data_IF_508053822163
#
_entry.id   IF_508053822163
#
_cell.length_a   1.000
_cell.length_b   1.000
_cell.length_c   1.000
_cell.angle_alpha   90.00
_cell.angle_beta   90.00
_cell.angle_gamma   90.00
#
_symmetry.space_group_name_H-M   'P 1'
#
loop_
_entity.id
_entity.type
_entity.pdbx_description
1 polymer ?
#
# COMPACT_ATOMS: atom_id res chain seq x y z
N UNK A 1 8.17 16.45 -21.29
CA UNK A 1 7.02 16.98 -20.02
C UNK A 1 8.50 17.20 -19.07
N UNK A 2 8.04 18.45 -18.23
CA UNK A 2 8.79 18.66 -17.28
C UNK A 2 8.37 18.10 -15.37
N UNK A 3 9.14 17.65 -14.45
CA UNK A 3 8.40 17.19 -13.56
C UNK A 3 7.73 18.37 -12.68
N UNK A 4 8.47 19.85 -12.23
CA UNK A 4 7.65 20.87 -12.19
C UNK A 4 6.25 21.01 -12.98
N UNK A 5 5.76 20.57 -14.48
CA UNK A 5 4.49 20.97 -15.02
C UNK A 5 3.84 19.57 -14.31
N UNK A 6 3.80 18.23 -14.20
CA UNK A 6 3.12 17.36 -13.86
C UNK A 6 2.93 17.79 -12.09
N UNK A 7 3.86 18.18 -11.57
CA UNK A 7 3.84 18.41 -9.81
C UNK A 7 2.97 19.69 -9.90
N UNK A 8 2.56 21.01 -10.50
CA UNK A 8 1.60 21.72 -10.46
C UNK A 8 0.33 21.03 -10.92
N UNK A 9 0.17 20.60 -12.40
CA UNK A 9 -1.06 20.15 -13.16
C UNK A 9 -1.62 19.12 -11.85
N UNK A 10 -1.00 17.81 -11.34
CA UNK A 10 -1.44 17.01 -10.59
C UNK A 10 -1.74 17.81 -8.78
N UNK A 11 -0.95 19.11 -8.73
CA UNK A 11 -1.05 19.41 -7.44
C UNK A 11 -0.10 18.36 -6.32
N UNK A 12 0.96 17.58 -6.94
CA UNK A 12 1.77 17.00 -5.98
C UNK A 12 2.50 17.91 -5.56
N UNK A 13 3.77 16.93 -4.68
CA UNK A 13 4.75 17.43 -4.33
C UNK A 13 6.08 16.76 -5.42
N UNK A 14 6.96 17.34 -5.70
CA UNK A 14 8.09 16.83 -6.61
C UNK A 14 7.95 15.41 -7.35
N UNK A 15 8.41 15.03 -5.74
CA UNK A 15 8.86 13.44 -5.50
C UNK A 15 7.66 12.00 -6.15
N UNK A 16 6.41 12.77 -5.90
CA UNK A 16 5.28 11.99 -6.22
C UNK A 16 5.37 12.37 -7.46
N UNK A 17 5.33 13.15 -8.28
CA UNK A 17 5.13 13.71 -9.85
C UNK A 17 6.89 12.77 -10.69
N UNK A 18 7.67 12.68 -10.12
CA UNK A 18 9.11 11.97 -10.34
C UNK A 18 8.40 10.66 -10.60
N UNK A 19 7.53 10.48 -9.51
CA UNK A 19 7.02 8.64 -9.45
C UNK A 19 6.04 8.61 -10.73
N UNK A 20 5.41 9.47 -10.50
CA UNK A 20 3.94 9.72 -11.83
C UNK A 20 4.98 9.53 -13.36
N UNK A 21 6.21 10.49 -13.27
CA UNK A 21 6.24 10.20 -14.31
C UNK A 21 7.43 8.72 -14.85
N UNK A 22 8.04 8.31 -13.73
CA UNK A 22 8.66 7.26 -14.11
C UNK A 22 7.70 5.91 -14.88
N UNK A 23 6.63 6.10 -14.16
CA UNK A 23 5.37 5.28 -14.74
C UNK A 23 4.94 5.50 -15.51
N UNK A 24 4.82 6.51 -16.36
CA UNK A 24 4.43 6.95 -17.54
C UNK A 24 5.40 6.49 -18.51
N UNK A 25 6.64 6.76 -18.58
CA UNK A 25 7.97 6.16 -18.98
C UNK A 25 7.79 4.67 -19.09
N UNK A 26 7.61 3.81 -18.05
CA UNK A 26 7.45 2.73 -18.28
C UNK A 26 6.53 2.07 -18.72
N UNK A 27 5.49 2.72 -18.89
CA UNK A 27 4.22 2.04 -19.52
C UNK A 27 4.30 2.92 -21.30
N UNK A 28 5.43 2.85 -21.67
CA UNK A 28 5.41 3.64 -23.16
C UNK A 28 4.68 4.54 -23.34
N UNK A 29 4.12 5.38 -22.70
CA UNK A 29 3.06 6.29 -22.77
C UNK A 29 3.80 7.96 -22.92
N UNK A 30 4.98 7.96 -22.78
CA UNK A 30 6.16 9.34 -22.71
C UNK A 30 7.43 8.74 -22.90
N UNK A 31 8.06 9.26 -23.97
CA UNK A 31 9.38 9.34 -24.41
C UNK A 31 10.41 9.54 -23.37
N UNK A 32 11.65 9.36 -23.48
CA UNK A 32 12.86 9.92 -22.50
C UNK A 32 12.61 11.58 -22.28
N UNK A 33 12.81 12.11 -23.35
CA UNK A 33 12.69 13.54 -23.70
C UNK A 33 11.50 14.41 -23.17
N UNK A 34 10.23 13.25 -22.70
CA UNK A 34 9.21 13.75 -22.38
C UNK A 34 7.89 13.81 -23.39
N UNK A 35 8.47 13.32 -24.86
CA UNK A 35 6.95 13.78 -25.44
C UNK A 35 5.77 12.35 -24.95
N UNK A 36 4.20 12.94 -25.72
CA UNK A 36 3.90 11.74 -25.56
C UNK A 36 3.68 10.62 -26.62
N UNK A 37 3.97 9.57 -26.58
CA UNK A 37 4.10 8.42 -27.52
C UNK A 37 2.50 8.56 -28.29
N UNK A 38 2.94 7.92 -29.73
CA UNK A 38 1.34 7.46 -30.37
C UNK A 38 0.42 6.69 -29.48
N UNK A 39 1.07 5.75 -28.42
CA UNK A 39 0.35 4.75 -28.04
C UNK A 39 -0.29 5.53 -26.82
N UNK A 40 0.23 7.23 -26.61
CA UNK A 40 -0.77 7.91 -25.36
C UNK A 40 -1.78 9.08 -25.74
N UNK A 41 -1.68 8.96 -27.81
CA UNK A 41 -2.28 9.67 -27.96
C UNK A 41 -3.48 8.50 -28.81
N UNK A 42 -3.64 7.22 -28.60
CA UNK A 42 -4.29 6.33 -28.94
C UNK A 42 -5.28 5.84 -27.52
N UNK A 43 -4.68 5.96 -26.79
CA UNK A 43 -5.11 5.57 -25.33
C UNK A 43 -6.05 6.74 -25.33
N UNK A 44 -6.10 7.95 -25.59
CA UNK A 44 -6.89 8.99 -25.42
C UNK A 44 -8.40 9.00 -26.12
N UNK A 45 -7.96 8.10 -27.55
CA UNK A 45 -9.19 8.01 -28.22
C UNK A 45 -9.84 7.03 -27.82
N UNK A 46 -11.35 7.40 -28.04
CA UNK A 46 -12.65 6.27 -27.69
C UNK A 46 -12.21 5.20 -28.71
N UNK A 47 -11.97 5.18 -30.04
CA UNK A 47 -12.25 4.40 -31.20
C UNK A 47 -10.83 3.41 -30.99
N UNK A 48 -9.83 3.85 -30.56
CA UNK A 48 -8.57 3.69 -30.64
C UNK A 48 -7.82 3.19 -29.27
N UNK A 49 -8.67 3.34 -28.17
CA UNK A 49 -8.15 2.91 -27.06
C UNK A 49 -8.00 1.30 -26.78
N UNK A 50 -8.64 0.96 -27.17
CA UNK A 50 -8.73 -0.73 -27.33
C UNK A 50 -7.38 -1.41 -27.85
N UNK A 51 -6.98 -1.01 -29.28
CA UNK A 51 -5.44 -0.97 -29.45
C UNK A 51 -4.68 -0.52 -28.27
N UNK A 52 -4.45 1.30 -28.14
CA UNK A 52 -3.46 1.50 -26.98
C UNK A 52 -3.51 0.34 -25.62
N UNK A 53 -4.53 -0.28 -25.27
CA UNK A 53 -4.51 -1.04 -24.23
C UNK A 53 -3.77 -2.52 -24.63
N UNK A 54 -4.00 -2.84 -25.62
CA UNK A 54 -3.33 -4.29 -26.38
C UNK A 54 -1.79 -4.13 -26.29
N UNK A 55 -1.52 -2.67 -26.47
CA UNK A 55 0.12 -2.01 -26.74
C UNK A 55 0.58 -2.07 -25.63
N UNK A 56 -0.16 -0.85 -24.31
CA UNK A 56 0.57 -1.44 -23.07
C UNK A 56 0.51 -2.57 -22.36
N UNK A 57 -0.77 -3.79 -22.81
CA UNK A 57 -0.55 -4.96 -22.41
C UNK A 57 0.65 -5.64 -22.47
N UNK A 58 1.41 -5.63 -23.31
CA UNK A 58 2.42 -5.82 -24.48
C UNK A 58 3.58 -6.31 -23.28
N UNK A 59 3.74 -4.69 -22.52
CA UNK A 59 5.00 -4.65 -21.79
C UNK A 59 4.59 -5.40 -20.70
N UNK A 60 3.85 -5.77 -20.09
CA UNK A 60 3.73 -6.63 -18.97
C UNK A 60 4.26 -8.40 -19.51
N UNK A 61 5.16 -9.20 -18.50
CA UNK A 61 5.29 -10.36 -18.69
C UNK A 61 4.77 -11.15 -19.14
N UNK A 62 4.99 -11.95 -19.89
CA UNK A 62 4.20 -13.42 -20.40
C UNK A 62 3.47 -14.23 -19.55
N UNK A 63 3.87 -14.31 -18.17
CA UNK A 63 3.51 -15.19 -16.97
C UNK A 63 2.29 -14.51 -16.53
N UNK A 64 2.14 -13.40 -16.03
CA UNK A 64 1.47 -12.60 -15.85
C UNK A 64 -0.24 -12.49 -17.24
N UNK A 65 0.06 -11.97 -18.53
CA UNK A 65 -0.80 -12.76 -19.32
C UNK A 65 -1.47 -13.78 -19.62
N UNK A 66 -0.75 -14.93 -18.81
CA UNK A 66 -1.47 -16.03 -19.24
C UNK A 66 -1.72 -16.66 -17.94
N UNK A 67 -1.41 -15.89 -16.75
CA UNK A 67 -2.00 -16.12 -15.11
C UNK A 67 -3.65 -15.11 -15.38
N UNK A 68 -3.53 -14.62 -16.13
CA UNK A 68 -4.63 -13.60 -15.56
C UNK A 68 -4.65 -13.02 -17.35
N UNK A 69 -5.76 -13.78 -18.36
CA UNK A 69 -6.52 -13.49 -19.47
C UNK A 69 -7.36 -12.32 -19.83
N UNK A 70 -7.54 -11.54 -20.16
CA UNK A 70 -8.63 -10.86 -20.67
C UNK A 70 -9.65 -11.56 -20.71
N UNK A 71 -11.02 -10.64 -21.37
CA UNK A 71 -11.03 -9.41 -20.98
C UNK A 71 -11.59 -9.11 -19.31
N UNK A 72 -11.63 -10.11 -18.56
CA UNK A 72 -12.00 -10.11 -16.85
C UNK A 72 -11.17 -10.94 -16.02
N UNK A 73 -9.78 -10.27 -15.83
CA UNK A 73 -9.16 -10.74 -14.95
C UNK A 73 -9.18 -10.82 -13.55
N UNK A 74 -8.94 -11.88 -12.75
CA UNK A 74 -9.34 -11.78 -11.21
C UNK A 74 -7.95 -11.00 -10.60
N UNK A 75 -8.50 -9.94 -10.13
CA UNK A 75 -7.83 -9.14 -9.62
C UNK A 75 -7.07 -10.11 -8.45
N UNK A 76 -7.38 -11.05 -7.43
CA UNK A 76 -6.64 -11.09 -6.12
C UNK A 76 -5.79 -12.20 -7.24
N UNK A 77 -6.00 -12.85 -7.98
CA UNK A 77 -5.10 -13.76 -8.52
C UNK A 77 -3.83 -12.62 -9.25
N UNK A 78 -3.88 -11.74 -10.40
CA UNK A 78 -2.91 -10.73 -10.24
C UNK A 78 -2.30 -10.05 -9.06
N UNK A 79 -2.86 -9.86 -8.12
CA UNK A 79 -2.14 -8.74 -7.10
C UNK A 79 -1.50 -10.08 -6.48
N UNK A 80 -1.77 -11.44 -6.41
CA UNK A 80 -0.68 -12.06 -5.45
C UNK A 80 0.14 -12.17 -6.70
N UNK A 81 0.05 -12.40 -7.67
CA UNK A 81 1.29 -12.35 -8.52
C UNK A 81 2.08 -11.48 -8.77
N UNK A 82 1.83 -10.05 -8.45
CA UNK A 82 2.94 -9.34 -7.87
C UNK A 82 2.91 -9.22 -6.85
N UNK A 83 2.81 -9.34 -6.00
CA UNK A 83 3.18 -9.85 -4.29
C UNK A 83 4.46 -10.45 -4.55
N UNK A 84 4.39 -11.58 -5.44
CA UNK A 84 5.19 -12.70 -5.67
C UNK A 84 6.34 -12.70 -6.29
N UNK A 85 6.16 -12.18 -7.52
CA UNK A 85 7.47 -11.53 -8.62
C UNK A 85 8.23 -10.33 -8.46
N UNK A 86 7.15 -9.18 -7.86
CA UNK A 86 8.23 -8.43 -7.80
C UNK A 86 8.04 -8.13 -6.00
N UNK A 87 7.79 -8.80 -5.49
CA UNK A 87 8.15 -8.22 -4.24
C UNK A 87 7.57 -7.27 -3.16
N UNK A 88 6.78 -6.94 -3.84
CA UNK A 88 5.47 -5.79 -3.36
C UNK A 88 4.74 -5.78 -2.29
N UNK A 89 4.39 -4.81 -1.08
CA UNK A 89 3.78 -4.85 -0.47
C UNK A 89 2.04 -5.20 -0.78
N UNK A 90 1.28 -5.63 -0.02
CA UNK A 90 -0.30 -5.68 -0.19
C UNK A 90 -1.06 -4.37 -1.01
N UNK A 91 -0.70 -2.95 -0.50
CA UNK A 91 -1.04 -1.64 -0.81
C UNK A 91 -0.48 -1.45 -2.63
N UNK A 92 0.91 -1.52 -2.47
CA UNK A 92 0.88 -1.66 -4.23
C UNK A 92 0.99 -2.65 -4.95
N UNK A 93 0.81 -4.00 -4.65
CA UNK A 93 0.54 -4.57 -5.44
C UNK A 93 -1.32 -4.61 -5.74
N UNK A 94 -2.30 -3.80 -4.86
CA UNK A 94 -3.49 -3.47 -4.99
C UNK A 94 -3.47 -2.45 -6.36
N UNK A 95 -2.87 -1.44 -6.03
CA UNK A 95 -2.65 -0.62 -7.04
C UNK A 95 -2.34 -1.30 -8.66
N UNK A 96 -1.45 -1.79 -9.14
CA UNK A 96 -0.54 -2.47 -9.72
C UNK A 96 -1.78 -3.45 -10.02
N UNK A 97 -2.64 -3.80 -9.86
CA UNK A 97 -3.33 -5.17 -10.27
C UNK A 97 -4.63 -4.64 -10.72
N UNK A 98 -4.73 -3.15 -10.08
CA UNK A 98 -5.95 -2.45 -10.72
C UNK A 98 -5.71 -1.46 -12.11
N UNK A 99 -4.35 -1.49 -12.50
CA UNK A 99 -4.09 -0.79 -13.38
C UNK A 99 -3.94 -2.13 -14.51
N UNK A 100 -3.43 -3.00 -14.15
CA UNK A 100 -3.17 -4.28 -15.07
C UNK A 100 -4.78 -4.74 -15.56
N UNK A 101 -5.79 -4.52 -14.68
CA UNK A 101 -7.18 -4.81 -14.94
C UNK A 101 -7.67 -3.99 -15.86
N UNK A 102 -7.36 -2.58 -15.81
CA UNK A 102 -8.22 -1.37 -16.48
C UNK A 102 -7.80 -1.94 -17.89
N UNK A 103 -6.24 -1.87 -17.95
CA UNK A 103 -5.69 -2.10 -19.41
C UNK A 103 -6.06 -3.07 -19.96
N UNK A 104 -6.06 -4.48 -19.50
CA UNK A 104 -6.57 -5.91 -19.79
C UNK A 104 -8.12 -6.14 -20.21
N UNK A 105 -8.85 -5.33 -19.62
CA UNK A 105 -10.35 -5.10 -19.69
C UNK A 105 -10.88 -4.12 -21.16
N UNK A 106 -9.81 -3.21 -21.91
CA UNK A 106 -9.57 -2.27 -22.98
C UNK A 106 -11.69 -2.05 -22.55
N UNK A 107 -11.89 -1.30 -21.65
CA UNK A 107 -13.42 -1.34 -21.27
C UNK A 107 -13.49 -0.09 -20.90
N UNK A 108 -14.25 0.92 -22.19
CA UNK A 108 -14.50 2.10 -21.82
C UNK A 108 -15.74 2.41 -20.82
N UNK A 109 -16.66 1.48 -20.72
CA UNK A 109 -18.38 1.18 -20.78
C UNK A 109 -18.00 1.54 -18.78
N UNK A 110 -16.86 1.00 -17.96
CA UNK A 110 -16.99 0.90 -16.77
C UNK A 110 -16.78 2.17 -15.85
N UNK A 111 -16.40 2.98 -16.43
CA UNK A 111 -15.79 4.35 -16.07
C UNK A 111 -17.36 5.19 -15.58
N UNK A 112 -18.07 4.96 -16.46
CA UNK A 112 -19.73 5.86 -16.60
C UNK A 112 -20.43 5.36 -15.10
N UNK A 113 -19.98 4.10 -14.64
CA UNK A 113 -20.69 3.55 -13.33
C UNK A 113 -19.91 3.26 -11.96
N UNK A 114 -18.72 3.91 -12.10
CA UNK A 114 -18.15 4.25 -10.63
C UNK A 114 -18.95 5.41 -9.49
N UNK A 115 -19.02 4.65 -8.75
CA UNK A 115 -20.37 5.58 -7.67
C UNK A 115 -18.80 6.75 -7.01
N UNK A 116 -18.62 7.88 -7.45
CA UNK A 116 -17.65 8.78 -6.98
C UNK A 116 -17.68 8.60 -5.34
N UNK A 117 -16.09 8.00 -5.23
CA UNK A 117 -16.20 7.58 -3.57
C UNK A 117 -15.89 9.32 -3.09
N UNK A 118 -17.18 10.23 -2.13
CA UNK A 118 -16.45 11.36 -1.71
C UNK A 118 -15.14 11.34 -1.09
N UNK A 119 -14.27 11.69 -1.34
CA UNK A 119 -13.29 11.87 -0.39
C UNK A 119 -13.70 12.98 0.79
N UNK A 120 -14.37 12.57 1.63
CA UNK A 120 -14.43 12.83 2.99
C UNK A 120 -13.00 13.72 3.55
N UNK A 121 -12.61 14.78 2.87
CA UNK A 121 -12.01 15.59 3.26
C UNK A 121 -12.20 16.19 5.27
N UNK A 122 -11.92 15.08 6.52
CA UNK A 122 -12.12 15.64 7.51
C UNK A 122 -11.21 16.35 7.78
N UNK A 123 -11.45 17.60 7.64
CA UNK A 123 -10.88 19.12 8.43
C UNK A 123 -11.85 18.59 9.77
N UNK A 124 -11.23 18.31 10.83
CA UNK A 124 -10.85 18.03 12.24
C UNK A 124 -10.56 19.70 12.89
N UNK A 125 -11.52 20.85 12.83
CA UNK A 125 -11.26 21.71 14.04
C UNK A 125 -12.16 22.06 14.94
N UNK A 126 -11.29 22.32 15.94
CA UNK A 126 -11.67 23.32 17.40
C UNK A 126 -13.03 22.69 17.83
N UNK A 127 -12.82 22.59 18.71
CA UNK A 127 -13.93 22.89 19.76
C UNK A 127 -13.61 22.14 21.70
N UNK A 128 -13.17 22.65 22.54
CA UNK A 128 -13.92 22.61 23.84
C UNK A 128 -12.95 21.32 25.07
N UNK A 129 -11.77 21.77 25.40
CA UNK A 129 -11.70 21.41 27.14
C UNK A 129 -12.76 21.35 27.95
N UNK A 130 -12.81 20.68 29.27
CA UNK A 130 -12.38 21.10 30.04
C UNK A 130 -11.68 20.21 30.87
N UNK A 131 -11.02 21.20 31.93
CA UNK A 131 -10.19 21.22 33.27
C UNK A 131 -10.43 19.93 33.74
N UNK A 132 -9.49 18.97 34.64
CA UNK A 132 -8.74 19.35 35.68
C UNK A 132 -8.52 18.11 36.14
N UNK A 133 -7.34 17.93 37.11
CA UNK A 133 -5.99 18.84 37.39
C UNK A 133 -4.57 17.70 37.07
N UNK A 134 -3.78 18.79 36.81
CA UNK A 134 -2.27 18.01 36.93
C UNK A 134 -1.67 17.23 38.06
N UNK A 135 -1.17 15.80 37.97
CA UNK A 135 -0.45 14.86 38.99
C UNK A 135 0.90 15.62 38.45
N UNK A 136 1.53 15.66 39.34
CA UNK A 136 3.36 16.03 39.42
C UNK A 136 4.26 14.74 38.63
N UNK A 137 5.00 15.07 37.97
CA UNK A 137 6.14 14.27 37.23
C UNK A 137 7.40 14.16 38.87
N UNK A 138 7.41 12.61 38.46
CA UNK A 138 8.29 11.69 39.43
C UNK A 138 9.30 11.41 38.31
N UNK A 139 10.48 12.57 38.29
CA UNK A 139 11.87 12.25 37.36
C UNK A 139 12.32 10.75 37.88
N UNK A 140 12.12 9.78 36.91
CA UNK A 140 13.55 8.48 37.57
C UNK A 140 14.38 8.48 36.47
N UNK A 141 15.51 8.66 36.91
CA UNK A 141 17.10 8.65 37.19
C UNK A 141 17.39 7.04 37.11
N UNK A 142 18.50 6.81 36.65
CA UNK A 142 18.78 5.25 35.92
C UNK A 142 17.98 4.22 36.03
N UNK A 143 18.84 3.12 35.09
CA UNK A 143 19.83 2.43 35.20
C UNK A 143 20.08 2.24 33.65
N UNK A 144 20.93 2.64 32.64
CA UNK A 144 21.43 1.80 31.24
C UNK A 144 21.86 0.71 31.91
N UNK A 145 21.80 -0.59 31.60
CA UNK A 145 22.49 -1.37 31.68
C UNK A 145 22.84 -2.11 30.13
N UNK A 146 24.03 -1.58 29.74
CA UNK A 146 24.73 -2.10 28.69
C UNK A 146 25.04 -3.49 28.79
N UNK A 147 24.26 -4.40 27.92
CA UNK A 147 24.63 -5.50 27.58
C UNK A 147 25.32 -5.62 26.23
N UNK A 148 26.74 -5.41 26.15
CA UNK A 148 27.62 -6.27 25.06
C UNK A 148 27.13 -7.56 25.39
N UNK A 149 26.84 -8.01 23.75
CA UNK A 149 26.62 -9.44 23.60
C UNK A 149 25.42 -9.10 22.55
N UNK A 150 26.06 -9.71 20.82
CA UNK A 150 25.09 -10.21 20.17
C UNK A 150 24.17 -9.46 19.38
N UNK A 151 24.52 -8.95 18.28
CA UNK A 151 23.57 -8.47 17.42
C UNK A 151 22.43 -9.05 17.32
N UNK A 152 21.87 -9.10 17.64
CA UNK A 152 20.24 -9.73 17.10
C UNK A 152 19.34 -9.20 16.57
N UNK A 153 18.53 -9.23 15.91
CA UNK A 153 18.07 -8.48 15.15
C UNK A 153 16.74 -7.91 16.00
N UNK A 154 17.06 -6.37 15.86
CA UNK A 154 15.73 -5.65 16.69
C UNK A 154 14.64 -5.45 16.27
N UNK A 155 13.35 -6.71 16.48
CA UNK A 155 12.19 -7.14 16.58
C UNK A 155 11.09 -6.04 16.63
N UNK A 156 10.62 -4.99 16.16
CA UNK A 156 9.87 -4.91 16.97
C UNK A 156 8.31 -5.22 16.86
N UNK A 157 8.01 -6.01 17.36
CA UNK A 157 6.73 -6.71 17.69
C UNK A 157 5.23 -5.77 17.78
N UNK A 158 4.64 -5.17 16.97
CA UNK A 158 3.15 -4.73 17.38
C UNK A 158 2.19 -5.59 17.45
N UNK A 159 1.70 -6.37 18.54
CA UNK A 159 0.64 -7.18 18.17
C UNK A 159 -1.13 -6.74 18.78
N UNK A 160 -2.42 -6.58 17.93
CA UNK A 160 -3.32 -5.93 18.42
C UNK A 160 -4.65 -7.45 18.79
N UNK A 161 -5.22 -7.25 19.64
CA UNK A 161 -5.80 -8.30 19.76
C UNK A 161 -7.05 -7.73 20.17
N UNK A 162 -8.38 -8.37 19.48
CA UNK A 162 -9.79 -8.08 19.30
C UNK A 162 -10.41 -8.68 20.28
N UNK A 163 -10.80 -8.23 21.53
CA UNK A 163 -11.31 -8.29 22.80
C UNK A 163 -13.15 -8.20 22.78
N UNK A 164 -13.71 -9.49 22.24
CA UNK A 164 -15.31 -9.51 22.30
C UNK A 164 -15.70 -8.93 23.81
N UNK A 165 -16.97 -7.97 23.30
CA UNK A 165 -17.64 -7.34 24.20
C UNK A 165 -18.00 -8.18 25.39
N UNK A 166 -18.15 -9.56 25.13
CA UNK A 166 -19.09 -10.49 25.91
C UNK A 166 -17.85 -11.24 26.41
N UNK A 167 -16.64 -10.95 26.76
CA UNK A 167 -15.74 -11.86 27.58
C UNK A 167 -16.09 -11.15 28.98
N UNK A 168 -15.49 -11.89 29.83
CA UNK A 168 -15.55 -12.39 31.30
C UNK A 168 -14.02 -11.71 31.59
N UNK A 169 -13.53 -10.81 32.84
CA UNK A 169 -12.67 -10.63 32.83
C UNK A 169 -11.16 -11.52 33.24
N UNK A 170 -11.97 -12.89 33.96
CA UNK A 170 -10.69 -14.21 33.96
C UNK A 170 -10.13 -14.65 32.33
N UNK A 171 -11.25 -14.88 31.34
CA UNK A 171 -10.84 -14.97 30.16
C UNK A 171 -10.04 -14.04 29.79
N UNK A 172 -10.14 -12.67 29.53
CA UNK A 172 -8.86 -11.72 29.65
C UNK A 172 -7.79 -11.93 30.14
N UNK A 173 -7.83 -12.55 31.38
CA UNK A 173 -6.80 -12.75 32.10
C UNK A 173 -5.68 -13.58 31.49
N UNK A 174 -6.40 -14.70 31.00
CA UNK A 174 -6.32 -16.00 30.55
C UNK A 174 -5.58 -15.56 28.98
N UNK A 175 -6.01 -15.25 28.38
CA UNK A 175 -5.37 -14.22 26.93
C UNK A 175 -3.88 -13.79 27.43
N UNK A 176 -3.97 -13.42 28.05
CA UNK A 176 -2.53 -12.80 28.31
C UNK A 176 -1.82 -13.03 29.08
N UNK A 177 -2.04 -14.23 30.05
CA UNK A 177 -1.07 -15.50 30.08
C UNK A 177 -1.10 -16.13 29.33
N UNK A 178 -2.10 -16.47 28.24
CA UNK A 178 -1.35 -17.40 27.11
C UNK A 178 -0.07 -16.46 26.36
N UNK A 179 -0.32 -15.21 26.19
CA UNK A 179 0.49 -14.12 25.41
C UNK A 179 1.62 -14.30 25.99
N UNK A 180 2.11 -13.99 27.35
CA UNK A 180 3.13 -14.13 28.47
C UNK A 180 4.03 -15.62 27.86
N UNK A 181 3.20 -16.17 28.06
CA UNK A 181 4.47 -17.82 28.09
C UNK A 181 4.32 -17.61 26.67
N UNK A 182 4.30 -17.14 25.74
CA UNK A 182 4.72 -17.53 24.36
C UNK A 182 5.35 -16.69 23.73
N UNK A 183 5.42 -15.29 24.66
CA UNK A 183 6.70 -13.64 24.17
C UNK A 183 7.25 -13.84 24.82
N UNK A 184 7.65 -14.81 26.31
CA UNK A 184 8.70 -14.88 27.01
C UNK A 184 9.09 -16.38 26.89
N UNK A 185 8.36 -17.04 27.03
CA UNK A 185 8.83 -18.58 27.15
C UNK A 185 9.60 -19.61 26.69
N UNK A 186 9.93 -18.87 25.32
CA UNK A 186 10.46 -19.23 23.94
C UNK A 186 12.20 -19.40 23.86
N UNK A 187 12.44 -18.63 25.12
CA UNK A 187 13.91 -18.18 25.11
C UNK A 187 14.69 -18.71 26.93
N UNK A 188 14.60 -20.09 26.94
CA UNK A 188 15.02 -20.67 28.23
C UNK A 188 14.68 -21.87 27.97
N UNK A 189 15.23 -22.67 27.14
CA UNK A 189 15.81 -24.38 26.96
C UNK A 189 16.89 -24.49 26.00
N UNK A 190 17.68 -24.81 26.15
CA UNK A 190 19.10 -24.30 25.36
C UNK A 190 20.32 -24.34 25.93
N UNK A 191 20.67 -24.43 27.26
CA UNK A 191 22.10 -25.05 28.02
C UNK A 191 21.85 -25.45 29.65
N UNK A 192 22.69 -26.34 29.77
CA UNK A 192 22.95 -27.03 30.84
C UNK A 192 21.97 -28.49 30.98
#
# INVERSE_FOLDING_TARGET
>A
MTVIYVASVLKQKEESARQVVRNLKAAGLVEEDGTPTEIANDWRDDERYGEACGAMLAVYPQELREIAPGPKPDRDVVKNWFMRARKVGSGAATNMASTYLLIASADLGRQKDAPRRATASGTSAGGGDPKTPARKGVKQTGQVVEHHGLSLPQAQIAVQINIDPTMTADQIDLVFASMAKHLYGSRGAGSA
#
